data_IF_350394521697
#
_entry.id   IF_350394521697
#
_cell.length_a   1.000
_cell.length_b   1.000
_cell.length_c   1.000
_cell.angle_alpha   90.00
_cell.angle_beta   90.00
_cell.angle_gamma   90.00
#
_symmetry.space_group_name_H-M   'P 1'
#
loop_
_entity.id
_entity.type
_entity.pdbx_description
1 polymer ?
#
# COMPACT_ATOMS: atom_id res chain seq x y z
N UNK A 1 6.88 21.52 -23.60
CA UNK A 1 6.85 20.58 -22.71
C UNK A 1 7.79 19.64 -22.77
N UNK A 2 8.71 19.41 -21.79
CA UNK A 2 10.10 18.99 -21.85
C UNK A 2 9.89 17.51 -21.76
N UNK A 3 10.21 16.22 -21.88
CA UNK A 3 9.68 15.13 -21.76
C UNK A 3 10.32 14.49 -20.91
N UNK A 4 9.82 13.75 -20.12
CA UNK A 4 10.48 13.64 -18.85
C UNK A 4 11.36 12.17 -19.29
N UNK A 5 12.63 12.30 -19.47
CA UNK A 5 13.60 11.15 -19.82
C UNK A 5 13.08 9.48 -18.96
N UNK A 6 12.78 9.06 -20.40
CA UNK A 6 11.77 7.68 -20.57
C UNK A 6 13.28 6.83 -19.29
N UNK A 7 13.07 6.63 -18.60
CA UNK A 7 13.58 5.02 -17.89
C UNK A 7 13.68 4.37 -18.53
N UNK A 8 15.15 4.11 -18.98
CA UNK A 8 14.88 2.34 -19.66
C UNK A 8 15.23 1.10 -18.97
N UNK A 9 14.91 -0.09 -19.28
CA UNK A 9 14.85 -1.37 -18.87
C UNK A 9 16.33 -1.19 -17.66
N UNK A 10 17.66 -0.82 -18.53
CA UNK A 10 18.78 -0.83 -17.61
C UNK A 10 19.16 0.26 -16.52
N UNK A 11 18.08 1.31 -16.84
CA UNK A 11 18.32 1.88 -15.28
C UNK A 11 17.26 1.77 -14.21
N UNK A 12 15.89 1.20 -14.91
CA UNK A 12 14.99 0.53 -13.99
C UNK A 12 15.74 -1.02 -13.75
N UNK A 13 16.35 -1.70 -13.83
CA UNK A 13 16.98 -2.55 -13.49
C UNK A 13 17.95 -1.69 -12.46
N UNK A 14 18.51 -1.24 -12.60
CA UNK A 14 20.00 -0.46 -11.72
C UNK A 14 18.70 0.04 -10.23
N UNK A 15 17.90 0.95 -10.60
CA UNK A 15 17.16 1.63 -9.07
C UNK A 15 16.91 0.33 -8.60
N UNK A 16 16.21 -1.08 -9.19
CA UNK A 16 15.87 -2.06 -8.61
C UNK A 16 16.70 -2.43 -7.51
N UNK A 17 18.20 -3.18 -8.37
CA UNK A 17 19.02 -3.76 -7.57
C UNK A 17 19.74 -2.82 -6.49
N UNK A 18 19.50 -1.93 -6.39
CA UNK A 18 20.64 -1.14 -5.41
C UNK A 18 19.21 -0.39 -4.51
N UNK A 19 18.34 -0.17 -4.73
CA UNK A 19 17.37 0.63 -3.65
C UNK A 19 16.17 0.19 -3.61
N UNK A 20 15.92 -1.32 -4.04
CA UNK A 20 14.96 -2.05 -2.97
C UNK A 20 14.97 -2.39 -1.98
N UNK A 21 14.58 -2.77 -1.04
CA UNK A 21 14.41 -3.51 0.09
C UNK A 21 13.33 -3.82 0.09
N UNK A 22 12.62 -4.81 -0.80
CA UNK A 22 11.52 -5.57 -0.68
C UNK A 22 12.11 -6.90 -0.10
N UNK A 23 10.72 -7.34 0.86
CA UNK A 23 10.82 -8.73 1.18
C UNK A 23 10.44 -9.70 0.55
N UNK A 24 10.50 -11.24 0.80
CA UNK A 24 10.37 -11.91 -0.11
C UNK A 24 8.57 -12.43 -0.26
N UNK A 25 7.92 -12.03 1.27
CA UNK A 25 6.71 -11.85 0.41
C UNK A 25 6.09 -10.82 -0.41
N UNK A 26 6.85 -9.52 -0.41
CA UNK A 26 6.63 -8.73 -0.95
C UNK A 26 6.62 -8.52 -2.50
N UNK A 27 8.18 -9.35 -2.86
CA UNK A 27 8.31 -9.93 -3.94
C UNK A 27 7.48 -10.93 -4.87
N UNK A 28 7.06 -12.18 -3.91
CA UNK A 28 5.84 -12.85 -4.21
C UNK A 28 4.88 -12.26 -4.60
N UNK A 29 4.35 -11.64 -3.93
CA UNK A 29 2.92 -10.63 -3.89
C UNK A 29 3.10 -9.78 -5.27
N UNK A 30 4.22 -9.11 -5.83
CA UNK A 30 4.08 -8.48 -6.90
C UNK A 30 4.80 -9.42 -8.16
N UNK A 31 4.99 -10.50 -8.16
CA UNK A 31 5.17 -11.90 -9.37
C UNK A 31 3.55 -12.20 -9.15
N UNK A 32 2.97 -12.60 -7.93
CA UNK A 32 1.77 -12.92 -8.30
C UNK A 32 0.46 -11.89 -9.18
N UNK A 33 0.91 -10.81 -8.30
CA UNK A 33 -0.37 -9.59 -8.91
C UNK A 33 0.34 -9.24 -10.49
N UNK A 34 1.46 -9.56 -10.84
CA UNK A 34 1.52 -9.46 -12.01
C UNK A 34 1.28 -10.55 -13.32
N UNK A 35 0.55 -11.35 -13.66
CA UNK A 35 0.47 -12.51 -13.80
C UNK A 35 -1.37 -12.13 -14.09
N UNK A 36 -2.01 -11.31 -13.04
CA UNK A 36 -3.31 -11.05 -13.36
C UNK A 36 -4.06 -10.27 -14.30
N UNK A 37 -5.06 -10.15 -14.92
CA UNK A 37 -5.56 -9.45 -16.35
C UNK A 37 -5.35 -7.88 -15.91
N UNK A 38 -5.52 -7.33 -14.44
CA UNK A 38 -5.40 -6.69 -14.13
C UNK A 38 -4.08 -5.91 -13.66
N UNK A 39 -3.12 -6.51 -13.59
CA UNK A 39 -1.54 -6.69 -13.24
C UNK A 39 -0.94 -5.49 -13.25
N UNK A 40 -1.28 -4.46 -14.24
CA UNK A 40 -0.56 -2.81 -14.58
C UNK A 40 -1.62 -1.20 -13.39
N UNK A 41 -2.43 -2.62 -13.07
CA UNK A 41 -2.77 -1.65 -11.56
C UNK A 41 -1.90 -1.57 -10.52
N UNK A 42 -0.83 -2.37 -10.58
CA UNK A 42 -0.42 -2.65 -9.32
C UNK A 42 1.56 -1.17 -9.31
N UNK A 43 1.56 -0.47 -8.36
CA UNK A 43 2.32 0.19 -8.16
C UNK A 43 3.83 -0.32 -8.44
N UNK A 44 4.94 0.48 -8.91
CA UNK A 44 6.28 -0.01 -8.91
C UNK A 44 6.66 -0.75 -7.77
N UNK A 45 7.33 -1.25 -7.63
CA UNK A 45 8.50 -1.46 -6.62
C UNK A 45 9.37 0.10 -5.65
N UNK A 46 9.70 0.80 -6.67
CA UNK A 46 10.08 1.73 -5.74
C UNK A 46 9.39 2.46 -5.47
N UNK A 47 8.19 2.95 -6.11
CA UNK A 47 7.44 3.72 -5.73
C UNK A 47 6.85 3.12 -4.17
N UNK A 48 6.57 1.83 -4.06
CA UNK A 48 6.26 1.47 -2.52
C UNK A 48 7.64 1.38 -1.74
N UNK A 49 8.69 1.06 -2.05
CA UNK A 49 9.83 1.52 -1.23
C UNK A 49 9.49 3.57 -0.90
N UNK A 50 9.46 4.22 -1.76
CA UNK A 50 9.89 5.53 -1.41
C UNK A 50 8.09 5.95 -0.47
N UNK A 51 7.13 5.45 -0.73
CA UNK A 51 6.06 5.00 0.34
C UNK A 51 6.59 4.71 1.72
N UNK A 52 7.08 3.98 1.73
CA UNK A 52 7.78 3.60 3.59
C UNK A 52 8.73 4.40 4.14
N UNK A 53 9.58 5.12 2.85
CA UNK A 53 10.64 6.24 3.28
C UNK A 53 9.58 7.56 3.80
N UNK A 54 9.05 7.77 3.12
CA UNK A 54 7.80 9.08 3.18
C UNK A 54 7.50 8.65 4.67
N UNK A 55 6.47 7.74 4.50
CA UNK A 55 5.96 7.32 6.12
C UNK A 55 6.26 7.38 7.70
N UNK A 56 7.73 6.39 7.45
CA UNK A 56 8.39 6.63 8.24
C UNK A 56 9.36 8.49 8.59
N UNK A 57 9.63 8.72 7.81
CA UNK A 57 10.54 10.17 7.92
C UNK A 57 9.56 11.32 8.26
N UNK A 58 7.54 11.19 8.03
CA UNK A 58 7.04 12.12 9.12
C UNK A 58 6.46 11.49 10.28
N UNK A 59 7.18 10.48 10.79
CA UNK A 59 6.80 10.08 11.66
C UNK A 59 5.15 9.14 11.65
N UNK A 60 4.37 9.03 10.54
CA UNK A 60 3.41 8.42 10.06
C UNK A 60 2.15 7.14 11.30
N UNK A 61 1.31 7.33 11.80
CA UNK A 61 1.06 6.61 12.97
C UNK A 61 0.07 6.32 12.52
N UNK A 62 -0.83 6.38 11.70
CA UNK A 62 -2.35 6.76 10.87
C UNK A 62 -2.20 6.65 9.70
N UNK A 63 -2.71 5.97 8.40
CA UNK A 63 -3.39 5.77 7.01
C UNK A 63 -4.20 5.59 6.77
N UNK A 64 -4.60 6.15 5.68
CA UNK A 64 -6.04 5.80 4.65
C UNK A 64 -5.52 5.27 3.64
N UNK A 65 -6.34 4.43 3.26
CA UNK A 65 -5.37 3.86 1.54
C UNK A 65 -7.33 3.72 1.02
N UNK A 66 -7.20 4.44 -0.41
CA UNK A 66 -8.27 4.08 -1.30
C UNK A 66 -7.75 2.98 -2.52
N UNK A 67 -8.88 1.77 -2.83
CA UNK A 67 -8.22 0.93 -3.87
C UNK A 67 -7.14 0.22 -3.32
N UNK A 68 -7.39 -0.78 -2.75
CA UNK A 68 -6.23 -1.62 -2.03
C UNK A 68 -5.91 -2.76 -3.10
N UNK A 69 -6.33 -3.31 -4.30
CA UNK A 69 -6.06 -3.86 -5.01
C UNK A 69 -5.58 -5.11 -4.48
N UNK A 70 -4.31 -5.92 -4.40
CA UNK A 70 -3.72 -6.89 -4.28
C UNK A 70 -3.27 -6.99 -2.41
N UNK A 71 -2.60 -5.63 -2.18
CA UNK A 71 -2.25 -5.30 -1.28
C UNK A 71 -0.54 -4.82 -1.32
N UNK A 72 -0.06 -4.86 -1.74
CA UNK A 72 1.41 -4.34 -2.35
C UNK A 72 1.76 -2.75 -1.73
N UNK A 73 1.08 -1.85 -1.35
CA UNK A 73 1.21 -0.43 -1.29
C UNK A 73 0.21 -0.27 -0.07
N UNK A 74 -0.67 -0.91 0.32
CA UNK A 74 -0.98 -1.34 2.05
C UNK A 74 0.13 -2.19 2.91
N UNK A 75 0.77 -3.03 1.95
CA UNK A 75 1.83 -3.92 2.77
C UNK A 75 3.11 -2.95 3.16
N UNK A 76 3.53 -2.20 2.16
CA UNK A 76 4.17 -1.27 1.96
C UNK A 76 4.34 -0.20 3.37
N UNK A 77 3.09 0.95 3.20
CA UNK A 77 2.53 1.40 4.46
C UNK A 77 2.50 0.65 5.63
N UNK A 78 1.74 -0.40 6.24
CA UNK A 78 1.43 -0.89 7.27
C UNK A 78 3.03 -0.68 7.69
N UNK A 79 3.73 -1.89 7.32
CA UNK A 79 5.08 -1.96 7.50
C UNK A 79 6.04 -0.89 7.84
N UNK A 80 5.78 0.75 7.42
CA UNK A 80 6.09 1.63 7.81
C UNK A 80 5.30 2.40 9.30
N UNK A 81 4.43 1.90 9.52
CA UNK A 81 3.74 2.45 10.39
C UNK A 81 4.23 1.50 12.11
N UNK A 82 4.12 2.34 13.19
CA UNK A 82 4.65 1.41 14.11
C UNK A 82 3.76 0.39 14.70
N UNK A 83 4.10 -0.62 15.59
CA UNK A 83 3.06 -1.79 15.83
C UNK A 83 1.81 -1.37 16.26
N UNK A 84 1.48 -0.04 16.91
CA UNK A 84 0.62 0.20 17.55
C UNK A 84 -0.15 1.33 16.17
N UNK A 85 0.19 1.25 15.07
CA UNK A 85 -0.34 1.98 13.71
C UNK A 85 -1.40 1.72 13.32
N UNK A 86 -2.45 2.29 12.76
CA UNK A 86 -3.34 1.62 11.99
C UNK A 86 -3.49 2.54 10.55
N UNK A 87 -3.99 1.41 9.51
CA UNK A 87 -4.32 2.11 7.94
C UNK A 87 -5.75 1.34 7.95
N UNK A 88 -6.17 1.98 7.18
CA UNK A 88 -7.81 1.73 6.55
C UNK A 88 -7.32 1.96 5.32
N UNK A 89 -7.95 0.53 4.88
CA UNK A 89 -8.32 0.20 3.50
C UNK A 89 -9.59 0.43 3.15
N UNK A 90 -9.60 0.77 1.84
CA UNK A 90 -11.14 0.23 1.23
C UNK A 90 -10.65 -0.40 0.01
N UNK A 91 -11.45 -1.33 -0.34
CA UNK A 91 -11.80 -1.64 -2.17
C UNK A 91 -12.78 -2.38 -2.39
N UNK A 92 -13.46 -2.33 -3.60
CA UNK A 92 -14.63 -2.77 -3.77
C UNK A 92 -14.87 -4.48 -4.55
N UNK A 93 -13.49 -5.26 -4.45
CA UNK A 93 -13.57 -6.67 -5.15
C UNK A 93 -12.95 -7.15 -3.94
N UNK A 94 -13.65 -8.00 -3.46
CA UNK A 94 -12.96 -9.01 -2.26
C UNK A 94 -12.34 -9.98 -3.14
N UNK A 95 -12.05 -10.20 -4.19
CA UNK A 95 -11.23 -11.35 -4.73
C UNK A 95 -10.07 -10.96 -4.53
N UNK A 96 -9.69 -9.38 -5.25
CA UNK A 96 -8.32 -8.96 -4.73
C UNK A 96 -7.77 -9.01 -3.74
N UNK A 97 -8.44 -8.75 -2.46
CA UNK A 97 -8.09 -8.01 -1.13
C UNK A 97 -8.49 -9.75 -0.70
N UNK A 98 -8.62 -10.83 -1.14
CA UNK A 98 -8.40 -12.06 -0.37
C UNK A 98 -6.58 -12.43 -0.33
N UNK A 99 -6.23 -12.19 -1.69
CA UNK A 99 -4.67 -11.80 -2.05
C UNK A 99 -4.19 -11.37 -0.89
N UNK A 100 -4.31 -9.68 -0.76
CA UNK A 100 -4.06 -8.90 0.16
C UNK A 100 -4.28 -9.12 1.75
N UNK A 101 -4.92 -9.88 1.87
CA UNK A 101 -5.07 -10.72 3.70
C UNK A 101 -4.26 -11.69 3.53
N UNK A 102 -4.06 -12.34 2.90
CA UNK A 102 -2.82 -13.38 2.76
C UNK A 102 -1.58 -12.96 3.24
N UNK A 103 -1.20 -12.23 1.88
CA UNK A 103 0.17 -11.32 2.18
C UNK A 103 0.71 -10.72 3.18
N UNK A 104 -0.58 -9.71 3.65
CA UNK A 104 -0.68 -9.28 5.43
C UNK A 104 -0.08 -10.20 6.37
N UNK A 105 -1.23 -11.02 6.12
CA UNK A 105 -0.70 -11.92 7.42
C UNK A 105 0.39 -12.74 7.21
N UNK A 106 1.05 -13.10 6.07
CA UNK A 106 2.15 -13.96 6.13
C UNK A 106 3.44 -12.92 6.37
N UNK A 107 3.07 -11.49 6.62
CA UNK A 107 4.20 -10.53 6.44
C UNK A 107 4.02 -10.15 8.24
N UNK A 108 3.19 -10.37 9.14
CA UNK A 108 2.53 -9.71 10.45
C UNK A 108 2.52 -8.36 10.50
N UNK A 109 1.64 -8.33 9.52
CA UNK A 109 1.12 -6.59 9.91
C UNK A 109 -0.11 -6.70 9.33
N UNK A 110 -0.87 -7.49 9.28
CA UNK A 110 -2.33 -7.72 9.23
C UNK A 110 -3.33 -6.78 10.48
N UNK A 111 -2.92 -7.09 11.82
CA UNK A 111 -3.06 -6.14 13.14
C UNK A 111 -3.18 -5.19 13.13
N UNK A 112 -2.30 -4.40 11.98
CA UNK A 112 -2.49 -2.92 11.48
C UNK A 112 -3.13 -2.59 10.85
N UNK A 113 -3.95 -3.28 10.09
CA UNK A 113 -4.82 -3.39 8.99
C UNK A 113 -6.26 -3.35 9.09
N UNK A 114 -6.95 -2.07 8.85
CA UNK A 114 -8.83 -2.37 8.92
C UNK A 114 -8.91 -2.28 7.52
N UNK A 115 -9.75 -3.37 6.72
CA UNK A 115 -9.95 -3.25 5.49
C UNK A 115 -11.97 -3.56 5.30
N UNK A 116 -12.54 -2.76 4.62
CA UNK A 116 -13.33 -2.51 4.27
C UNK A 116 -13.67 -2.43 2.84
N UNK A 117 -14.88 -3.82 2.74
CA UNK A 117 -15.40 -4.15 1.22
C UNK A 117 -16.62 -2.94 0.69
N UNK A 118 -16.84 -2.16 0.05
CA UNK A 118 -16.98 -1.25 -0.42
C UNK A 118 -16.77 0.14 -1.32
N UNK A 119 -17.70 0.85 -1.60
CA UNK A 119 -17.23 2.22 -2.33
C UNK A 119 -16.76 3.14 -1.21
N UNK A 120 -15.70 3.72 -1.42
CA UNK A 120 -14.68 4.40 -0.88
C UNK A 120 -15.49 5.82 0.36
N UNK A 121 -16.74 6.59 -0.90
CA UNK A 121 -17.69 7.65 -0.52
C UNK A 121 -18.40 6.72 0.88
N UNK A 122 -18.89 5.69 0.83
CA UNK A 122 -20.01 4.96 1.16
C UNK A 122 -19.32 4.63 3.22
N UNK A 123 -17.89 4.03 2.43
CA UNK A 123 -17.07 2.95 3.90
C UNK A 123 -16.26 4.09 4.30
N UNK A 124 -15.72 5.42 4.35
CA UNK A 124 -14.42 6.04 4.76
C UNK A 124 -15.83 7.54 5.36
N UNK A 125 -15.95 7.32 6.39
CA UNK A 125 -16.72 8.10 7.23
C UNK A 125 -15.32 8.93 7.70
N UNK A 126 -15.04 10.21 7.13
CA UNK A 126 -13.56 10.60 7.61
C UNK A 126 -14.14 11.37 9.12
N UNK A 127 -15.41 11.57 9.69
CA UNK A 127 -15.38 12.13 10.42
C UNK A 127 -15.24 10.99 12.02
N UNK A 128 -15.54 9.60 11.39
CA UNK A 128 -15.68 8.46 12.42
C UNK A 128 -14.25 7.89 12.11
N UNK A 129 -13.34 8.73 11.81
CA UNK A 129 -12.05 8.14 11.74
C UNK A 129 -11.35 8.39 13.50
N UNK A 130 -11.08 7.56 14.28
CA UNK A 130 -10.46 7.93 15.81
C UNK A 130 -9.10 9.40 15.52
N UNK A 131 -9.45 9.85 16.22
CA UNK A 131 -8.52 10.89 16.38
C UNK A 131 -9.03 12.35 15.22
N UNK A 132 -9.90 12.61 15.05
CA UNK A 132 -10.24 13.72 13.74
C UNK A 132 -12.03 14.01 14.83
N UNK A 133 -11.83 14.16 15.73
CA UNK A 133 -12.93 15.01 17.00
C UNK A 133 -12.62 16.19 16.51
N UNK A 134 -12.87 17.03 15.50
CA UNK A 134 -12.97 18.03 15.52
C UNK A 134 -14.43 18.44 16.54
N UNK A 135 -14.82 18.30 17.83
CA UNK A 135 -15.33 18.96 18.38
C UNK A 135 -15.90 20.60 18.00
N UNK A 136 -17.17 20.73 17.14
CA UNK A 136 -17.49 22.72 17.05
C UNK A 136 -17.03 22.66 18.60
N UNK A 137 -16.50 23.73 18.89
CA UNK A 137 -16.73 24.52 19.99
C UNK A 137 -18.13 25.69 19.76
#
# INVERSE_FOLDING_TARGET
MKAWAKIDGALADYVDDNWLRDSAVKRRLREETAKLSAGGMQIAAHQGQQIVLLARAIGARRAVEVGTFTGYSSLCIAEALPADGKLWCCDVSEEWTRTARRAWKEAGVDSRIELTIGPALGTLDWKALPGNSTSPS
#
